data_IF_052557563986
#
_entry.id   IF_052557563986
#
_cell.length_a   1.000
_cell.length_b   1.000
_cell.length_c   1.000
_cell.angle_alpha   90.00
_cell.angle_beta   90.00
_cell.angle_gamma   90.00
#
_symmetry.space_group_name_H-M   'P 1'
#
loop_
_entity.id
_entity.type
_entity.pdbx_description
1 polymer ?
#
# COMPACT_ATOMS: atom_id res chain seq x y z
N UNK A 1 53.96 -19.99 -45.29
CA UNK A 1 52.96 -18.61 -45.19
C UNK A 1 51.57 -18.48 -44.76
N UNK A 2 51.43 -17.99 -43.18
CA UNK A 2 50.13 -18.35 -42.74
C UNK A 2 49.70 -16.52 -42.58
N UNK A 3 48.51 -16.43 -42.80
CA UNK A 3 47.22 -15.21 -42.66
C UNK A 3 45.77 -16.14 -42.02
N UNK A 4 46.14 -15.79 -41.20
CA UNK A 4 44.41 -16.45 -40.32
C UNK A 4 43.62 -15.10 -39.95
N UNK A 5 42.60 -15.41 -40.46
CA UNK A 5 41.65 -13.75 -40.07
C UNK A 5 41.42 -13.63 -39.37
N UNK A 6 41.11 -12.62 -38.04
CA UNK A 6 40.94 -12.90 -36.85
C UNK A 6 39.10 -12.54 -36.35
N UNK A 7 38.34 -13.47 -35.97
CA UNK A 7 36.99 -13.15 -35.63
C UNK A 7 36.30 -12.33 -35.09
N UNK A 8 36.83 -11.54 -34.12
CA UNK A 8 36.84 -10.00 -33.27
C UNK A 8 36.07 -9.29 -34.21
N UNK A 9 35.83 -9.26 -35.68
CA UNK A 9 35.13 -8.31 -36.48
C UNK A 9 33.53 -8.39 -36.49
N UNK A 10 33.63 -9.79 -36.83
CA UNK A 10 31.73 -10.19 -36.95
C UNK A 10 30.84 -9.66 -35.97
N UNK A 11 31.33 -10.33 -34.83
CA UNK A 11 30.53 -10.08 -33.51
C UNK A 11 30.08 -8.21 -33.32
N UNK A 12 31.05 -7.13 -33.71
CA UNK A 12 30.74 -6.25 -33.37
C UNK A 12 29.67 -5.51 -34.21
N UNK A 13 29.53 -5.82 -35.61
CA UNK A 13 28.69 -5.49 -36.63
C UNK A 13 27.50 -5.92 -36.03
N UNK A 14 27.10 -7.36 -35.37
CA UNK A 14 26.07 -7.76 -35.82
C UNK A 14 25.47 -6.63 -34.04
N UNK A 15 26.37 -6.65 -33.09
CA UNK A 15 25.51 -5.94 -31.77
C UNK A 15 25.18 -4.71 -32.63
N UNK A 16 25.74 -3.97 -33.29
CA UNK A 16 25.11 -2.35 -34.08
C UNK A 16 24.09 -2.60 -34.67
N UNK A 17 24.06 -4.11 -35.60
CA UNK A 17 22.55 -4.03 -36.24
C UNK A 17 21.41 -4.12 -35.22
N UNK A 18 21.45 -4.99 -33.89
CA UNK A 18 20.77 -5.56 -33.44
C UNK A 18 20.29 -3.71 -32.75
N UNK A 19 21.19 -3.21 -31.99
CA UNK A 19 20.35 -2.04 -31.35
C UNK A 19 20.12 -0.91 -32.19
N UNK A 20 20.72 -1.07 -33.80
CA UNK A 20 19.32 0.24 -34.40
C UNK A 20 17.97 -0.57 -34.88
N UNK A 21 18.15 -1.86 -34.79
CA UNK A 21 16.54 -2.11 -35.20
C UNK A 21 15.93 -2.03 -33.42
N UNK A 22 16.77 -2.66 -32.35
CA UNK A 22 15.82 -1.80 -31.13
C UNK A 22 15.24 -0.45 -30.63
N UNK A 23 15.91 0.42 -31.83
CA UNK A 23 15.80 2.10 -31.48
C UNK A 23 14.37 2.23 -32.61
N UNK A 24 14.47 1.65 -33.71
CA UNK A 24 13.19 1.72 -34.82
C UNK A 24 12.18 1.35 -33.88
N UNK A 25 12.50 -0.08 -33.48
CA UNK A 25 10.92 -0.51 -32.77
C UNK A 25 10.29 0.72 -31.98
N UNK A 26 11.32 0.94 -30.78
CA UNK A 26 11.17 2.16 -29.69
C UNK A 26 10.30 3.17 -30.85
N UNK A 27 11.30 3.65 -31.00
CA UNK A 27 11.06 5.04 -32.13
C UNK A 27 9.30 5.15 -33.08
N UNK A 28 8.85 3.53 -33.58
CA UNK A 28 7.77 3.30 -33.88
C UNK A 28 6.43 3.26 -32.44
N UNK A 29 6.79 2.41 -31.34
CA UNK A 29 5.90 2.65 -30.46
C UNK A 29 5.51 3.99 -30.20
N UNK A 30 6.32 4.29 -29.62
CA UNK A 30 6.38 5.66 -29.05
C UNK A 30 5.46 6.69 -30.05
N UNK A 31 5.71 6.61 -31.37
CA UNK A 31 4.85 7.14 -32.90
C UNK A 31 3.36 6.90 -32.47
N UNK A 32 3.01 5.28 -32.68
CA UNK A 32 1.55 4.77 -32.58
C UNK A 32 1.21 5.29 -31.23
N UNK A 33 1.90 5.67 -30.18
CA UNK A 33 1.46 6.34 -28.92
C UNK A 33 0.81 7.26 -28.60
N UNK A 34 1.35 8.45 -29.16
CA UNK A 34 1.33 9.75 -29.34
C UNK A 34 -0.21 9.92 -30.57
N UNK A 35 0.02 9.44 -31.71
CA UNK A 35 -0.75 9.34 -32.21
C UNK A 35 -2.71 8.98 -31.56
N UNK A 36 -2.54 7.66 -31.27
CA UNK A 36 -3.51 6.94 -29.96
C UNK A 36 -3.99 8.21 -29.31
N UNK A 37 -3.10 8.86 -28.46
CA UNK A 37 -3.57 9.76 -27.31
C UNK A 37 -4.35 11.02 -28.51
N UNK A 38 -3.68 11.41 -29.10
CA UNK A 38 -4.36 12.59 -30.34
C UNK A 38 -5.93 12.37 -30.86
N UNK A 39 -6.07 11.61 -31.00
CA UNK A 39 -7.18 10.30 -31.69
C UNK A 39 -8.41 10.47 -30.44
N UNK A 40 -8.07 9.99 -29.55
CA UNK A 40 -9.23 10.07 -28.26
C UNK A 40 -9.33 11.59 -27.81
N UNK A 41 -8.05 12.42 -27.42
CA UNK A 41 -8.93 13.65 -27.35
C UNK A 41 -9.72 14.52 -28.57
N UNK A 42 -9.69 14.16 -29.69
CA UNK A 42 -10.65 14.33 -30.39
C UNK A 42 -12.09 14.03 -30.63
N UNK A 43 -12.25 12.87 -30.20
CA UNK A 43 -12.83 12.04 -29.50
C UNK A 43 -14.18 12.45 -28.48
N UNK A 44 -13.65 12.50 -27.60
CA UNK A 44 -14.14 13.43 -26.76
C UNK A 44 -14.61 14.98 -26.44
N UNK A 45 -14.14 15.94 -27.28
CA UNK A 45 -14.53 17.06 -27.83
C UNK A 45 -16.34 16.87 -28.91
N UNK A 46 -16.74 16.35 -29.03
CA UNK A 46 -17.75 15.95 -29.63
C UNK A 46 -19.02 15.55 -28.54
N UNK A 47 -18.54 14.29 -27.70
CA UNK A 47 -19.68 14.36 -26.89
C UNK A 47 -20.05 15.74 -25.60
N UNK A 48 -18.79 16.54 -25.88
CA UNK A 48 -19.74 17.47 -24.66
C UNK A 48 -21.02 18.07 -25.39
N UNK A 49 -21.16 18.19 -26.48
CA UNK A 49 -21.73 19.39 -27.45
C UNK A 49 -23.27 18.77 -27.25
N UNK A 50 -23.39 17.41 -26.90
CA UNK A 50 -24.69 16.69 -27.50
C UNK A 50 -25.88 16.66 -25.78
N UNK A 51 -24.81 16.72 -24.94
CA UNK A 51 -26.19 16.72 -23.47
C UNK A 51 -26.72 18.00 -22.63
N UNK A 52 -26.45 19.33 -23.68
CA UNK A 52 -26.81 20.52 -23.78
C UNK A 52 -28.61 21.20 -23.89
N UNK A 53 -29.14 20.21 -24.89
CA UNK A 53 -29.99 20.17 -25.57
C UNK A 53 -31.34 19.64 -25.02
N UNK A 54 -31.28 19.02 -23.62
CA UNK A 54 -32.73 18.30 -22.93
C UNK A 54 -33.26 19.24 -21.63
N UNK A 55 -33.18 20.27 -21.64
CA UNK A 55 -33.39 21.14 -20.67
C UNK A 55 -34.08 22.20 -20.45
N UNK A 56 -35.46 21.60 -21.32
CA UNK A 56 -36.60 23.08 -21.62
C UNK A 56 -37.77 21.92 -22.24
N UNK A 57 -38.49 21.66 -21.17
CA UNK A 57 -40.16 21.48 -21.32
C UNK A 57 -40.60 20.25 -20.31
N UNK A 58 -41.46 21.33 -19.30
CA UNK A 58 -42.62 20.89 -18.36
C UNK A 58 -43.48 21.59 -17.64
N UNK A 59 -43.33 22.71 -17.64
CA UNK A 59 -44.52 23.54 -16.58
C UNK A 59 -45.91 22.96 -17.03
N UNK A 60 -46.50 22.48 -15.97
CA UNK A 60 -48.71 21.90 -16.11
C UNK A 60 -48.80 22.05 -14.47
N UNK A 61 -49.45 22.88 -14.61
CA UNK A 61 -50.19 23.04 -13.27
C UNK A 61 -51.63 22.24 -13.28
N UNK A 62 -51.94 21.46 -12.04
CA UNK A 62 -53.36 20.70 -11.62
C UNK A 62 -53.43 21.06 -10.13
N UNK A 63 -54.91 21.04 -10.37
CA UNK A 63 -55.71 21.40 -9.07
C UNK A 63 -56.73 20.79 -8.10
N UNK A 64 -56.96 20.38 -7.16
CA UNK A 64 -58.00 19.77 -6.28
C UNK A 64 -58.65 18.45 -6.62
N UNK A 65 -58.89 17.25 -5.59
CA UNK A 65 -59.22 17.61 -4.11
C UNK A 65 -60.00 16.32 -3.36
N UNK A 66 -60.01 15.78 -2.49
CA UNK A 66 -60.81 15.19 -1.06
C UNK A 66 -60.56 13.44 -1.61
N UNK A 67 -60.43 13.23 -0.01
CA UNK A 67 -61.07 12.30 0.75
C UNK A 67 -60.74 11.81 2.26
N UNK A 68 -61.34 12.12 3.08
CA UNK A 68 -60.91 11.99 4.51
C UNK A 68 -61.92 10.90 4.86
N UNK A 69 -61.29 9.97 5.15
CA UNK A 69 -62.11 9.00 6.12
C UNK A 69 -60.62 8.19 7.17
N UNK A 70 -61.02 7.91 8.60
CA UNK A 70 -60.27 7.65 9.62
C UNK A 70 -60.35 6.21 9.76
N UNK A 71 -58.76 5.99 9.22
CA UNK A 71 -58.35 4.37 9.48
C UNK A 71 -57.78 4.40 10.84
N UNK A 72 -58.58 3.54 11.82
CA UNK A 72 -58.04 2.97 12.65
C UNK A 72 -56.82 2.11 13.14
N UNK A 73 -55.66 2.43 13.38
CA UNK A 73 -54.23 2.01 13.65
C UNK A 73 -54.46 1.15 14.98
N UNK A 74 -54.09 -0.53 14.88
CA UNK A 74 -54.18 -1.56 15.85
C UNK A 74 -52.49 -1.23 16.29
N UNK A 75 -52.30 -0.80 17.53
CA UNK A 75 -51.08 -0.83 18.02
C UNK A 75 -50.05 -2.45 18.24
N UNK A 76 -49.61 -2.32 17.47
CA UNK A 76 -48.24 -3.10 17.34
C UNK A 76 -47.51 -2.97 18.19
N UNK A 77 -47.18 -3.86 19.35
CA UNK A 77 -45.86 -3.89 20.04
C UNK A 77 -44.73 -3.61 19.42
N UNK A 78 -43.66 -2.42 19.13
CA UNK A 78 -42.35 -2.01 19.05
C UNK A 78 -41.46 -2.72 20.57
N UNK A 79 -41.62 -3.86 20.15
CA UNK A 79 -39.88 -4.92 20.69
C UNK A 79 -38.96 -3.39 20.37
N UNK A 80 -38.05 -2.86 21.28
CA UNK A 80 -36.44 -2.61 20.69
C UNK A 80 -35.46 -3.40 20.27
N UNK A 81 -35.46 -2.96 18.85
CA UNK A 81 -34.19 -2.81 18.08
C UNK A 81 -32.89 -2.61 18.77
N UNK A 82 -31.95 -3.09 18.99
CA UNK A 82 -30.56 -2.83 19.55
C UNK A 82 -29.77 -1.79 18.77
N UNK A 83 -30.19 -0.66 19.76
CA UNK A 83 -29.31 0.16 19.05
C UNK A 83 -28.03 0.62 18.72
N UNK A 84 -27.81 0.41 17.85
CA UNK A 84 -26.20 0.26 17.74
C UNK A 84 -25.65 1.10 17.90
N UNK A 85 -24.81 1.71 19.25
CA UNK A 85 -24.07 2.66 20.10
C UNK A 85 -22.68 2.95 19.22
N UNK A 86 -22.90 3.88 18.95
CA UNK A 86 -21.70 4.74 18.92
C UNK A 86 -20.33 5.02 19.82
N UNK A 87 -19.26 4.42 19.97
CA UNK A 87 -18.58 4.74 21.27
C UNK A 87 -18.08 6.45 21.14
N UNK A 88 -18.07 5.94 22.63
CA UNK A 88 -18.11 7.92 23.18
C UNK A 88 -16.79 8.19 22.84
N UNK A 89 -16.02 9.16 22.37
CA UNK A 89 -15.07 9.75 22.27
C UNK A 89 -13.56 9.81 23.38
N UNK A 90 -14.08 9.26 24.85
CA UNK A 90 -12.86 8.56 25.64
C UNK A 90 -12.80 7.20 25.22
N UNK A 91 -13.79 6.35 24.69
CA UNK A 91 -13.82 4.66 24.88
C UNK A 91 -12.95 4.70 23.41
N UNK A 92 -12.87 5.48 22.34
CA UNK A 92 -12.46 5.23 21.14
C UNK A 92 -11.04 5.75 21.44
N UNK A 93 -10.57 6.63 21.94
CA UNK A 93 -9.38 7.06 22.16
C UNK A 93 -8.58 6.10 23.08
N UNK A 94 -9.18 5.43 24.08
CA UNK A 94 -9.18 4.61 25.40
C UNK A 94 -8.42 3.48 24.56
N UNK A 95 -9.48 2.68 23.53
CA UNK A 95 -9.27 1.55 22.15
C UNK A 95 -8.10 1.83 22.01
N UNK A 96 -7.96 2.74 20.83
CA UNK A 96 -6.60 3.37 20.23
C UNK A 96 -4.94 3.16 21.46
N UNK A 97 -5.28 3.49 22.51
CA UNK A 97 -3.68 3.29 23.56
C UNK A 97 -3.74 1.93 23.15
N UNK A 98 -5.14 1.16 23.90
CA UNK A 98 -4.77 -0.06 23.97
C UNK A 98 -4.18 -0.65 22.59
N UNK A 99 -4.77 -0.89 21.74
CA UNK A 99 -3.70 -1.25 20.53
C UNK A 99 -2.33 -1.04 20.04
N UNK A 100 -2.74 0.51 20.29
CA UNK A 100 -0.97 0.95 20.26
C UNK A 100 -0.03 0.44 21.48
N UNK A 101 -0.06 -0.31 22.53
CA UNK A 101 0.34 -0.62 23.68
C UNK A 101 0.76 -2.03 23.26
N UNK A 102 -0.37 -2.66 22.89
CA UNK A 102 -0.25 -4.29 22.45
C UNK A 102 0.82 -4.38 21.38
N UNK A 103 0.52 -3.56 20.00
CA UNK A 103 1.34 -3.18 19.11
C UNK A 103 3.21 -3.64 19.18
N UNK A 104 3.66 -2.68 20.27
CA UNK A 104 4.60 -1.70 21.11
C UNK A 104 5.00 -2.67 22.19
N UNK A 105 4.35 -3.54 22.91
CA UNK A 105 4.65 -4.35 23.70
C UNK A 105 5.76 -5.30 23.47
N UNK A 106 6.39 -5.20 24.90
CA UNK A 106 7.92 -6.34 24.34
C UNK A 106 7.16 -7.62 24.08
N UNK A 107 8.20 -8.51 23.49
CA UNK A 107 8.38 -9.82 23.44
C UNK A 107 8.77 -10.12 23.95
N UNK A 108 8.50 -11.91 24.97
CA UNK A 108 9.44 -12.76 25.06
C UNK A 108 9.84 -13.87 23.91
N UNK A 109 10.89 -14.66 23.87
CA UNK A 109 11.43 -15.45 23.39
C UNK A 109 9.81 -16.22 22.62
N UNK A 110 9.31 -16.64 23.67
CA UNK A 110 8.40 -17.82 23.43
C UNK A 110 7.40 -17.33 22.59
N UNK A 111 6.82 -15.93 22.73
CA UNK A 111 5.85 -14.89 22.01
C UNK A 111 6.71 -14.89 20.61
N UNK A 112 7.49 -14.62 20.12
CA UNK A 112 8.51 -14.32 18.93
C UNK A 112 8.36 -15.70 18.16
N UNK A 113 8.71 -17.03 18.65
CA UNK A 113 8.92 -18.24 18.37
C UNK A 113 6.97 -18.35 17.67
N UNK A 114 6.64 -17.92 18.51
CA UNK A 114 4.80 -18.57 18.04
C UNK A 114 4.68 -17.41 17.12
N UNK A 115 4.46 -16.26 16.97
CA UNK A 115 4.49 -15.36 15.89
C UNK A 115 5.01 -16.14 14.62
N UNK A 116 6.40 -16.14 14.79
CA UNK A 116 7.09 -16.61 13.53
C UNK A 116 6.80 -18.29 12.59
N UNK A 117 6.47 -18.66 14.00
CA UNK A 117 5.55 -20.27 13.59
C UNK A 117 4.21 -20.08 12.68
N UNK A 118 3.45 -19.37 12.61
CA UNK A 118 2.19 -18.98 12.42
C UNK A 118 2.20 -18.18 11.45
N UNK A 119 3.68 -17.62 11.14
CA UNK A 119 3.97 -16.71 9.82
C UNK A 119 4.59 -17.95 8.74
N UNK A 120 5.31 -18.83 9.38
CA UNK A 120 6.26 -19.96 8.41
C UNK A 120 4.83 -20.83 8.30
N UNK A 121 4.21 -21.21 8.83
CA UNK A 121 2.93 -21.98 8.57
C UNK A 121 1.59 -21.42 7.24
N UNK A 122 1.31 -19.72 7.87
CA UNK A 122 0.92 -18.97 6.42
C UNK A 122 1.44 -19.46 5.13
N UNK A 123 3.17 -18.72 5.23
CA UNK A 123 3.44 -19.08 3.86
C UNK A 123 4.28 -20.48 3.25
N UNK A 124 3.75 -21.71 4.09
CA UNK A 124 4.24 -22.47 3.60
C UNK A 124 2.88 -23.19 2.69
N UNK A 125 1.70 -22.45 3.11
CA UNK A 125 0.28 -22.72 3.23
C UNK A 125 0.04 -21.69 1.80
N UNK A 126 0.83 -20.50 1.30
CA UNK A 126 0.51 -19.50 0.55
C UNK A 126 0.33 -19.96 -1.19
N UNK A 127 0.56 -21.30 -1.70
CA UNK A 127 0.86 -21.65 -2.67
C UNK A 127 2.46 -21.18 -3.34
N UNK A 128 3.03 -20.37 -2.75
CA UNK A 128 4.29 -19.77 -3.03
C UNK A 128 5.40 -20.33 -2.88
N UNK A 129 6.58 -20.09 -3.42
CA UNK A 129 8.19 -20.81 -2.70
C UNK A 129 8.40 -20.23 -1.51
N UNK A 130 7.92 -20.71 -0.39
CA UNK A 130 8.56 -20.39 0.63
C UNK A 130 10.19 -19.52 0.64
N UNK A 131 10.30 -18.58 1.41
CA UNK A 131 11.83 -17.95 1.00
C UNK A 131 11.70 -16.81 2.70
N UNK A 132 12.42 -16.23 3.31
CA UNK A 132 13.29 -15.81 5.00
C UNK A 132 13.68 -14.67 4.15
N UNK A 133 13.41 -13.73 4.80
CA UNK A 133 13.83 -12.15 4.53
C UNK A 133 14.97 -11.67 5.79
N UNK A 134 15.84 -11.19 6.10
CA UNK A 134 16.60 -10.94 7.08
C UNK A 134 16.30 -9.43 7.21
N UNK A 135 15.95 -8.81 8.42
CA UNK A 135 16.05 -7.18 8.03
C UNK A 135 16.76 -6.94 9.92
N UNK A 136 17.09 -5.71 9.87
CA UNK A 136 17.91 -5.18 10.44
C UNK A 136 17.37 -3.81 11.43
N UNK A 137 16.89 -3.88 12.59
CA UNK A 137 16.39 -1.96 13.04
C UNK A 137 17.81 -1.56 12.90
N UNK A 138 17.27 -0.04 13.12
CA UNK A 138 18.14 1.11 13.39
C UNK A 138 17.58 2.25 13.09
N UNK A 139 18.06 3.34 13.63
CA UNK A 139 18.07 4.70 13.76
C UNK A 139 18.15 5.65 13.06
N UNK A 140 18.12 7.24 13.27
CA UNK A 140 18.55 8.05 12.50
C UNK A 140 17.99 9.50 13.06
N UNK A 141 18.89 10.16 13.16
CA UNK A 141 18.24 11.39 14.53
C UNK A 141 17.56 11.00 15.59
N UNK A 142 17.12 12.50 16.06
CA UNK A 142 16.13 12.09 17.27
C UNK A 142 15.12 11.60 17.28
N UNK A 143 15.16 10.06 17.30
CA UNK A 143 13.94 9.47 17.09
C UNK A 143 13.71 8.23 18.90
N UNK A 144 14.78 8.85 20.00
CA UNK A 144 14.70 8.10 21.04
C UNK A 144 14.98 6.76 21.15
N UNK A 145 14.50 5.56 21.78
CA UNK A 145 14.17 4.33 21.90
C UNK A 145 13.63 3.76 20.56
N UNK A 146 14.75 2.38 20.33
CA UNK A 146 13.67 1.71 19.04
C UNK A 146 13.39 0.32 19.58
N UNK A 147 12.57 -0.09 20.41
CA UNK A 147 12.09 -0.88 21.20
C UNK A 147 11.11 -1.12 20.94
N UNK A 148 10.33 -0.34 21.11
CA UNK A 148 8.68 -0.44 20.64
C UNK A 148 8.57 -0.42 19.20
N UNK A 149 9.71 0.29 18.34
CA UNK A 149 9.76 0.18 17.10
C UNK A 149 9.55 -1.15 16.43
N UNK A 150 11.27 -1.90 17.18
CA UNK A 150 11.24 -3.44 16.68
C UNK A 150 10.39 -4.54 17.01
N UNK A 151 9.85 -4.24 18.17
CA UNK A 151 8.50 -5.11 18.15
C UNK A 151 7.33 -4.85 17.30
N UNK A 152 6.96 -3.50 17.39
CA UNK A 152 6.11 -3.05 15.95
C UNK A 152 6.13 -3.93 14.22
N UNK A 153 7.51 -3.27 14.24
CA UNK A 153 8.07 -4.17 13.16
C UNK A 153 7.72 -5.97 12.94
N UNK A 154 8.67 -6.64 14.06
CA UNK A 154 8.31 -7.85 13.97
C UNK A 154 6.89 -8.66 14.26
N UNK A 155 6.08 -7.57 14.88
CA UNK A 155 4.66 -8.49 14.36
C UNK A 155 4.15 -8.03 13.40
N UNK A 156 4.20 -6.71 12.42
CA UNK A 156 3.59 -6.38 11.13
C UNK A 156 4.05 -6.96 10.52
N UNK A 157 5.44 -7.88 10.11
CA UNK A 157 6.07 -8.27 9.06
C UNK A 157 5.70 -10.01 9.15
N UNK A 158 5.86 -10.60 10.52
CA UNK A 158 5.15 -12.11 10.98
C UNK A 158 3.61 -11.87 11.18
N UNK A 159 3.08 -11.15 10.80
CA UNK A 159 1.67 -11.32 10.87
C UNK A 159 0.70 -11.92 9.46
N UNK A 160 0.14 -13.21 10.09
CA UNK A 160 -0.71 -14.18 8.84
C UNK A 160 -1.54 -13.33 8.26
N UNK A 161 -1.85 -12.09 8.04
CA UNK A 161 -2.80 -11.19 7.23
C UNK A 161 -1.61 -10.27 6.34
N UNK A 162 -0.13 -10.23 6.47
CA UNK A 162 0.85 -9.64 5.66
C UNK A 162 1.09 -10.84 4.35
N UNK A 163 2.56 -10.14 4.54
CA UNK A 163 3.87 -11.06 3.34
C UNK A 163 3.87 -12.26 3.60
N UNK A 164 3.31 -12.86 5.15
CA UNK A 164 3.50 -14.39 5.00
C UNK A 164 2.21 -15.13 3.75
N UNK A 165 1.11 -14.75 3.57
CA UNK A 165 0.60 -15.00 2.45
C UNK A 165 1.24 -14.86 1.20
N UNK A 166 2.23 -13.77 0.48
CA UNK A 166 3.18 -14.33 -0.61
C UNK A 166 4.04 -15.09 -0.31
N UNK A 167 4.35 -15.72 0.84
CA UNK A 167 5.15 -16.82 0.96
C UNK A 167 6.36 -16.15 1.59
N UNK A 168 6.29 -15.04 2.03
CA UNK A 168 7.62 -14.28 2.83
C UNK A 168 7.64 -14.87 4.14
N UNK A 169 8.86 -14.70 5.11
CA UNK A 169 8.36 -14.88 6.19
C UNK A 169 9.55 -13.70 7.04
N UNK A 170 10.08 -13.43 7.91
CA UNK A 170 10.93 -11.97 8.36
C UNK A 170 11.34 -12.36 9.81
N UNK A 171 13.35 -12.83 9.63
CA UNK A 171 13.43 -12.89 10.66
C UNK A 171 14.72 -11.56 10.68
N UNK A 172 14.76 -11.03 11.67
CA UNK A 172 15.16 -9.96 12.44
C UNK A 172 17.07 -10.57 12.55
N UNK A 173 18.05 -9.90 12.41
CA UNK A 173 19.01 -10.49 11.53
C UNK A 173 20.10 -9.49 12.90
N UNK A 174 21.18 -9.40 13.40
CA UNK A 174 22.02 -8.75 13.91
C UNK A 174 22.60 -7.61 13.06
N UNK A 175 22.80 -6.01 12.99
CA UNK A 175 23.17 -5.27 12.68
C UNK A 175 24.05 -5.33 11.42
N UNK A 176 24.05 -5.07 10.13
CA UNK A 176 24.89 -4.73 8.93
C UNK A 176 24.92 -6.61 8.15
N UNK A 177 24.01 -7.47 8.13
CA UNK A 177 24.19 -8.40 8.03
C UNK A 177 22.72 -9.00 7.52
N UNK A 178 21.80 -7.92 6.81
CA UNK A 178 20.57 -7.86 6.40
C UNK A 178 20.31 -7.78 5.30
N UNK A 179 18.90 -8.23 4.69
CA UNK A 179 18.75 -8.11 3.34
C UNK A 179 18.45 -6.45 3.13
N UNK A 180 17.48 -6.17 4.63
CA UNK A 180 17.08 -4.77 4.65
C UNK A 180 17.77 -4.45 5.81
N UNK A 181 17.88 -3.17 5.77
CA UNK A 181 17.82 -2.30 7.31
C UNK A 181 16.20 -1.49 7.62
N UNK A 182 15.89 -1.50 8.40
CA UNK A 182 14.45 -1.43 8.33
C UNK A 182 14.87 0.09 9.95
N UNK A 183 14.83 1.53 9.45
CA UNK A 183 15.28 2.17 9.96
C UNK A 183 14.00 3.49 10.52
N UNK A 184 14.11 3.60 11.94
CA UNK A 184 13.32 5.32 12.31
C UNK A 184 14.30 6.17 11.96
N UNK A 185 13.31 7.18 11.43
CA UNK A 185 14.33 8.45 10.78
C UNK A 185 13.38 9.27 11.50
N UNK A 186 13.99 10.60 12.15
CA UNK A 186 13.43 11.56 12.63
C UNK A 186 13.13 12.57 10.76
N UNK A 187 12.60 13.11 10.88
CA UNK A 187 11.86 13.95 9.13
C UNK A 187 13.21 14.62 8.57
N UNK A 188 13.56 15.64 8.95
CA UNK A 188 14.81 15.88 7.98
C UNK A 188 16.07 15.38 7.70
N UNK A 189 15.92 14.22 8.18
CA UNK A 189 17.15 13.05 7.91
C UNK A 189 17.01 12.08 6.78
N UNK A 190 15.53 11.99 6.19
CA UNK A 190 15.03 11.12 5.28
C UNK A 190 15.92 12.06 3.63
N UNK A 191 15.89 13.37 3.41
CA UNK A 191 16.74 13.31 2.30
C UNK A 191 18.02 13.14 2.38
N UNK A 192 18.37 12.85 2.97
CA UNK A 192 20.26 12.29 3.30
C UNK A 192 19.92 10.91 2.49
N UNK A 193 19.15 10.30 2.48
CA UNK A 193 19.34 8.89 2.36
C UNK A 193 19.39 9.19 0.68
N UNK A 194 18.31 10.01 0.43
CA UNK A 194 18.38 9.95 -1.29
C UNK A 194 17.77 11.09 -1.68
N UNK A 195 17.91 12.13 -3.23
CA UNK A 195 17.27 12.82 -3.41
C UNK A 195 15.92 12.85 -3.99
N UNK A 196 15.25 11.62 -3.71
CA UNK A 196 13.77 11.05 -3.88
C UNK A 196 12.90 10.86 -2.85
N UNK A 197 13.57 10.83 -1.55
CA UNK A 197 13.22 11.00 -0.15
C UNK A 197 12.78 12.53 0.07
N UNK A 198 11.97 12.82 1.10
CA UNK A 198 11.13 13.80 1.12
C UNK A 198 11.26 13.88 3.12
N UNK A 199 10.75 14.92 3.68
CA UNK A 199 10.83 15.04 4.98
C UNK A 199 9.49 14.56 5.08
N UNK A 200 8.39 14.27 4.46
CA UNK A 200 7.28 14.77 4.23
C UNK A 200 6.76 13.18 4.96
N UNK A 201 7.31 12.00 4.34
CA UNK A 201 6.84 10.68 3.93
C UNK A 201 8.21 9.43 4.21
N UNK A 202 7.77 8.24 4.81
CA UNK A 202 8.50 7.28 4.48
C UNK A 202 8.91 7.13 2.97
N UNK A 203 10.05 6.63 2.97
CA UNK A 203 10.64 5.73 1.79
C UNK A 203 11.61 4.74 1.29
N UNK A 204 12.31 3.86 0.60
CA UNK A 204 12.74 3.09 -0.12
C UNK A 204 13.97 3.31 -1.01
N UNK A 205 15.10 3.05 -0.33
CA UNK A 205 16.51 3.52 -0.83
C UNK A 205 17.12 2.20 -1.27
N UNK A 206 17.10 1.61 -2.18
CA UNK A 206 18.05 -0.17 -2.21
C UNK A 206 17.52 -0.88 -1.08
N UNK A 207 18.23 -1.34 -0.29
CA UNK A 207 17.97 -1.99 0.78
C UNK A 207 17.39 -1.07 2.30
N UNK A 208 17.57 0.43 1.85
CA UNK A 208 17.22 0.69 3.46
C UNK A 208 15.59 1.02 3.26
N UNK A 209 15.16 0.64 4.53
CA UNK A 209 13.33 0.86 4.34
C UNK A 209 13.50 2.33 5.97
N UNK A 210 13.17 3.40 5.23
CA UNK A 210 13.48 4.50 6.36
C UNK A 210 11.84 4.84 6.41
N UNK A 211 11.10 4.43 7.59
CA UNK A 211 10.12 5.10 8.41
C UNK A 211 10.18 6.52 9.00
N UNK A 212 9.70 7.50 8.34
CA UNK A 212 9.37 9.07 8.65
C UNK A 212 8.90 8.96 10.09
N UNK A 213 9.96 8.89 11.28
CA UNK A 213 9.17 9.47 12.94
C UNK A 213 7.78 10.38 13.19
N UNK A 214 7.75 11.79 12.00
CA UNK A 214 6.87 12.74 12.35
C UNK A 214 5.68 11.76 12.17
N UNK A 215 5.10 10.89 11.10
CA UNK A 215 4.09 10.49 10.67
C UNK A 215 3.99 8.64 11.50
N UNK A 216 5.51 8.17 11.38
CA UNK A 216 4.91 7.26 12.89
C UNK A 216 4.57 7.50 13.83
N UNK A 217 4.30 8.68 14.27
CA UNK A 217 3.85 9.23 16.02
C UNK A 217 2.54 9.81 15.57
N UNK A 218 2.28 10.24 14.50
CA UNK A 218 0.80 10.84 13.80
C UNK A 218 -0.17 10.92 13.10
N UNK A 219 0.57 9.59 12.12
CA UNK A 219 -0.15 9.25 10.94
C UNK A 219 -0.32 10.88 9.72
N UNK A 220 -1.40 10.42 9.07
CA UNK A 220 -2.08 11.45 8.46
C UNK A 220 -3.27 12.03 8.80
N UNK A 221 -3.92 13.33 8.67
CA UNK A 221 -5.30 13.57 9.53
C UNK A 221 -6.48 12.93 8.24
N UNK A 222 -6.43 12.49 7.38
CA UNK A 222 -7.64 11.61 6.41
C UNK A 222 -7.29 10.26 6.73
N UNK A 223 -5.77 9.79 6.90
CA UNK A 223 -6.60 7.98 8.08
C UNK A 223 -7.43 8.28 9.14
N UNK A 224 -6.97 9.78 9.79
CA UNK A 224 -7.99 9.10 11.04
C UNK A 224 -9.55 9.90 10.92
N UNK A 225 -9.97 10.88 9.54
CA UNK A 225 -10.62 10.70 9.26
C UNK A 225 -11.78 9.83 8.29
N UNK A 226 -10.86 9.21 7.95
CA UNK A 226 -11.23 7.62 7.76
C UNK A 226 -11.84 6.74 8.64
N UNK A 227 -11.76 6.76 9.91
CA UNK A 227 -11.77 6.16 10.92
C UNK A 227 -10.90 5.29 11.28
N UNK A 228 -9.52 4.86 11.04
CA UNK A 228 -8.42 4.35 10.91
C UNK A 228 -7.95 5.19 12.18
N UNK A 229 -6.74 3.71 13.20
CA UNK A 229 -6.41 4.09 13.98
C UNK A 229 -4.29 4.02 13.80
N UNK A 230 -3.90 4.86 14.70
CA UNK A 230 -2.71 5.20 14.46
C UNK A 230 -1.84 3.72 14.56
N UNK A 231 -2.24 2.70 15.07
CA UNK A 231 -1.75 1.29 15.14
C UNK A 231 -1.90 0.73 13.60
N UNK A 232 -3.21 1.04 13.09
CA UNK A 232 -3.08 0.49 11.77
C UNK A 232 -2.46 1.19 10.42
N UNK A 233 -2.07 2.67 10.79
CA UNK A 233 -1.15 2.86 9.92
C UNK A 233 0.31 2.82 10.15
N UNK A 234 0.96 2.80 11.29
CA UNK A 234 2.30 2.06 11.80
C UNK A 234 2.53 0.58 11.04
N UNK A 235 1.36 -0.07 11.29
CA UNK A 235 1.04 -1.62 10.14
C UNK A 235 0.91 -1.29 9.05
N UNK A 236 0.40 -0.49 8.37
CA UNK A 236 0.35 0.21 6.47
C UNK A 236 1.61 0.36 6.31
N UNK A 237 2.47 1.07 7.27
CA UNK A 237 3.61 1.79 6.51
C UNK A 237 4.86 0.94 6.50
N UNK A 238 4.85 -0.03 7.41
CA UNK A 238 5.99 -0.93 7.50
C UNK A 238 5.43 -1.88 6.07
N UNK A 239 4.46 -2.41 6.51
CA UNK A 239 4.18 -3.25 4.88
C UNK A 239 4.21 -2.61 3.88
N UNK A 240 3.94 -1.62 3.43
CA UNK A 240 4.38 -0.81 2.07
C UNK A 240 5.43 -0.20 1.65
N UNK A 241 6.57 -0.13 3.20
CA UNK A 241 8.30 -0.17 2.46
C UNK A 241 8.46 -0.92 2.64
N UNK A 242 8.36 -2.33 3.04
CA UNK A 242 8.91 -3.36 2.98
C UNK A 242 8.26 -3.95 1.20
N UNK A 243 7.38 -3.92 1.26
CA UNK A 243 6.88 -4.17 -0.36
C UNK A 243 7.46 -3.96 -1.38
N UNK A 244 8.61 -2.20 -0.97
CA UNK A 244 9.13 -2.19 -2.24
C UNK A 244 10.35 -3.12 -1.98
N UNK A 245 10.52 -3.42 -0.93
CA UNK A 245 12.12 -4.56 -0.94
C UNK A 245 11.68 -5.76 -1.67
N UNK A 246 10.43 -6.06 -1.77
CA UNK A 246 9.98 -7.24 -2.19
C UNK A 246 9.64 -6.86 -4.01
N UNK A 247 9.68 -6.03 -4.23
CA UNK A 247 9.72 -5.88 -5.80
C UNK A 247 8.47 -4.70 -5.59
N UNK A 248 7.65 -4.68 -5.44
CA UNK A 248 6.53 -4.30 -5.47
C UNK A 248 6.32 -2.30 -6.13
N UNK A 249 5.73 -1.33 -6.59
CA UNK A 249 6.02 -0.46 -7.55
C UNK A 249 4.32 0.35 -6.52
N UNK A 250 4.95 1.48 -6.31
CA UNK A 250 3.95 2.83 -5.82
C UNK A 250 2.25 2.61 -7.01
N UNK A 251 1.21 2.76 -6.50
CA UNK A 251 -0.05 2.91 -7.22
C UNK A 251 -0.04 1.86 -8.20
N UNK A 252 1.19 0.08 -8.18
CA UNK A 252 0.89 -0.49 -9.25
C UNK A 252 -0.90 -1.02 -9.12
N UNK A 253 -1.34 -1.40 -8.70
CA UNK A 253 -2.69 -1.62 -8.90
C UNK A 253 -3.84 -0.07 -7.98
N UNK A 254 -4.52 0.22 -9.11
CA UNK A 254 -5.47 1.66 -8.62
C UNK A 254 -6.26 0.96 -7.57
N UNK A 255 -6.62 2.21 -6.56
CA UNK A 255 -7.68 2.13 -5.60
C UNK A 255 -9.28 1.74 -6.77
N UNK A 256 -9.97 0.81 -6.17
CA UNK A 256 -11.20 0.54 -6.95
C UNK A 256 -12.43 1.52 -6.39
N UNK A 257 -11.97 2.48 -5.52
CA UNK A 257 -13.17 3.26 -4.77
C UNK A 257 -14.42 3.02 -3.96
N UNK A 258 -15.44 3.44 -3.75
CA UNK A 258 -16.19 3.03 -3.50
C UNK A 258 -16.57 2.28 -1.97
N UNK A 259 -15.57 2.55 -1.27
CA UNK A 259 -15.06 2.14 0.25
C UNK A 259 -14.39 0.65 0.50
N UNK A 260 -13.43 0.43 -1.32
CA UNK A 260 -13.25 -0.58 -1.32
C UNK A 260 -11.36 -0.57 -0.04
N UNK A 261 -10.95 -1.27 0.18
CA UNK A 261 -9.62 -1.81 0.63
C UNK A 261 -8.76 -1.14 0.03
N UNK A 262 -8.55 -0.35 0.25
CA UNK A 262 -7.17 0.81 -0.26
C UNK A 262 -6.21 -0.61 -0.96
N UNK A 263 -5.21 -0.92 -2.09
CA UNK A 263 -4.11 -1.71 -2.29
C UNK A 263 -3.06 -1.32 -1.30
N UNK A 264 -2.31 -2.19 -0.76
CA UNK A 264 -1.40 -1.96 0.25
C UNK A 264 -0.32 -1.07 -0.70
N UNK A 265 0.11 -0.97 -1.50
CA UNK A 265 0.90 -0.31 -2.72
C UNK A 265 0.55 0.86 -3.16
N UNK A 266 -0.87 1.33 -2.73
CA UNK A 266 -1.16 2.86 -3.24
C UNK A 266 -0.21 3.74 -1.88
N UNK A 267 -0.57 5.08 -2.54
CA UNK A 267 0.55 5.87 -1.37
C UNK A 267 -0.57 6.17 -0.16
N UNK A 268 -0.57 5.71 0.09
CA UNK A 268 -2.04 5.90 1.36
C UNK A 268 -1.95 7.08 2.36
N UNK A 269 -0.42 7.31 2.80
CA UNK A 269 -0.09 8.63 3.31
C UNK A 269 -0.56 9.90 2.76
N UNK A 270 -0.07 10.00 1.21
CA UNK A 270 -0.82 10.82 0.54
C UNK A 270 -2.38 11.05 0.16
N UNK A 271 -3.00 9.80 -0.01
CA UNK A 271 -4.64 10.30 -0.43
C UNK A 271 -4.81 8.90 -0.64
N UNK A 272 -6.05 8.61 -0.54
CA UNK A 272 -7.22 7.08 -0.22
C UNK A 272 -7.93 7.48 -1.85
N UNK A 273 -8.09 8.09 -2.49
CA UNK A 273 -9.01 7.83 -3.61
C UNK A 273 -10.25 7.46 -3.17
N UNK A 274 -11.02 7.87 -2.27
CA UNK A 274 -12.81 6.94 -2.07
C UNK A 274 -12.07 5.54 -1.45
N UNK A 275 -11.25 4.71 -1.30
CA UNK A 275 -10.99 3.67 -0.74
C UNK A 275 -10.75 4.19 1.00
N UNK A 276 -10.96 2.84 1.94
CA UNK A 276 -10.71 2.57 2.86
C UNK A 276 -9.27 2.14 3.19
N UNK A 277 -8.89 2.54 4.59
CA UNK A 277 -7.71 2.46 4.59
C UNK A 277 -7.29 1.02 4.92
N UNK A 278 -6.05 0.52 4.70
CA UNK A 278 -5.62 -0.85 4.97
C UNK A 278 -3.86 -1.09 5.07
N UNK A 279 -4.01 -2.17 6.26
CA UNK A 279 -2.61 -2.21 6.16
C UNK A 279 -2.15 -3.14 5.89
N UNK A 280 -2.65 -3.98 4.90
CA UNK A 280 -2.39 -5.45 4.89
C UNK A 280 -2.74 -5.90 2.68
N UNK A 281 -1.54 -6.73 2.45
CA UNK A 281 -1.51 -6.63 1.08
C UNK A 281 -3.03 -7.55 0.38
N UNK A 282 -3.40 -6.89 -0.32
CA UNK A 282 -4.66 -7.65 -0.96
C UNK A 282 -3.97 -8.73 -1.87
N UNK A 283 -5.46 -9.45 -1.74
CA UNK A 283 -4.84 -10.78 -2.68
C UNK A 283 -4.13 -10.62 -4.17
N UNK A 284 -4.59 -9.51 -4.99
CA UNK A 284 -3.90 -9.66 -5.82
C UNK A 284 -2.29 -8.83 -5.96
N UNK A 285 -2.07 -8.41 -4.81
CA UNK A 285 -0.67 -8.21 -4.06
C UNK A 285 0.09 -8.97 -3.92
N UNK A 286 -0.50 -10.70 -3.70
CA UNK A 286 0.47 -11.66 -3.17
C UNK A 286 1.63 -12.27 -3.68
N UNK A 287 2.56 -11.63 -4.04
CA UNK A 287 3.74 -12.25 -5.05
C UNK A 287 4.79 -11.39 -4.37
N UNK A 288 5.93 -11.79 -4.95
CA UNK A 288 7.16 -11.41 -4.04
C UNK A 288 8.64 -11.83 -5.34
N UNK A 289 9.42 -10.42 -5.58
CA UNK A 289 10.44 -11.10 -6.58
C UNK A 289 11.67 -10.84 -5.69
N UNK A 290 11.46 -11.30 -4.26
CA UNK A 290 12.87 -11.46 -3.56
C UNK A 290 13.21 -12.88 -3.59
N UNK A 291 14.82 -13.20 -3.28
CA UNK A 291 15.41 -14.46 -3.64
C UNK A 291 16.07 -14.46 -2.07
N UNK A 292 15.43 -15.23 -1.56
CA UNK A 292 16.10 -15.34 -0.47
C UNK A 292 16.83 -16.64 0.14
N UNK A 293 16.88 -16.84 1.38
CA UNK A 293 17.25 -18.37 2.29
C UNK A 293 15.90 -19.30 2.01
N UNK A 294 15.47 -20.18 2.75
CA UNK A 294 14.62 -21.27 2.39
C UNK A 294 14.43 -20.67 4.45
N UNK A 295 13.20 -20.61 5.05
CA UNK A 295 12.78 -19.93 6.15
C UNK A 295 13.08 -20.97 7.20
#
# INVERSE_FOLDING_TARGET
MSTTRSPRRHVRARRRRIYRIRRAVVACACLLLVLGVTLSARGSLHALNALHEQAAAHTGSGIWSSAMSPYRAPERNASPSPSEQTPTEDERTRKQREEIAALEAPLTDAQRNEIYAKAKQTAQSSGALPTRMTYCIASRGNVGSVDHFANTVYRALNDVRGWPRAGVVFAQGQSGQCDVTITLAEAKELPSFSAGCSEEYSCRVGSDVIINKTRWDGAVRHWFDAGATLAQYRTMVINHEVGHALGHLDNETPCGGNQHSAPLMQEQSMFLKECSPNPWPLDSELWSTFVGAEP
#
